data_IF_721258586989
#
_entry.id   IF_721258586989
#
_cell.length_a   1.000
_cell.length_b   1.000
_cell.length_c   1.000
_cell.angle_alpha   90.00
_cell.angle_beta   90.00
_cell.angle_gamma   90.00
#
_symmetry.space_group_name_H-M   'P 1'
#
loop_
_entity.id
_entity.type
_entity.pdbx_description
1 polymer ?
#
# COMPACT_ATOMS: atom_id res chain seq x y z
N UNK A 1 45.44 63.10 41.79
CA UNK A 1 46.57 62.21 42.30
C UNK A 1 46.78 61.34 40.82
N UNK A 2 48.03 62.13 40.03
CA UNK A 2 49.28 61.55 39.17
C UNK A 2 47.77 61.61 37.83
N UNK A 3 49.04 61.85 36.59
CA UNK A 3 48.99 62.38 35.30
C UNK A 3 49.69 61.24 34.22
N UNK A 4 49.11 61.36 33.02
CA UNK A 4 50.13 60.74 31.96
C UNK A 4 49.46 59.18 31.46
N UNK A 5 49.53 58.93 30.11
CA UNK A 5 50.17 59.41 28.79
C UNK A 5 50.16 58.20 27.40
N UNK A 6 49.48 58.61 26.46
CA UNK A 6 50.01 58.08 25.43
C UNK A 6 49.78 56.57 24.94
N UNK A 7 49.07 56.19 24.01
CA UNK A 7 48.74 56.43 22.38
C UNK A 7 49.89 55.22 21.82
N UNK A 8 49.83 55.15 19.99
CA UNK A 8 50.50 54.70 19.49
C UNK A 8 50.38 52.77 19.25
N UNK A 9 50.34 52.50 18.28
CA UNK A 9 49.65 52.55 16.81
C UNK A 9 50.28 51.14 15.78
N UNK A 10 49.55 50.99 14.67
CA UNK A 10 49.68 49.98 13.71
C UNK A 10 49.43 48.55 13.58
N UNK A 11 49.01 48.14 13.30
CA UNK A 11 49.53 47.06 11.76
C UNK A 11 47.95 46.56 10.65
N UNK A 12 48.43 46.51 10.07
CA UNK A 12 47.65 46.53 9.09
C UNK A 12 47.71 45.03 8.51
N UNK A 13 46.66 44.05 7.78
CA UNK A 13 46.24 43.28 6.53
C UNK A 13 45.23 43.11 6.38
N UNK A 14 45.01 43.67 5.36
CA UNK A 14 43.98 43.64 4.36
C UNK A 14 44.01 41.58 3.47
N UNK A 15 42.64 41.57 3.69
CA UNK A 15 42.40 39.96 2.92
C UNK A 15 41.05 40.03 1.89
N UNK A 16 41.43 40.24 0.60
CA UNK A 16 40.16 40.91 -0.54
C UNK A 16 40.29 39.33 -0.46
N UNK A 17 38.49 39.20 -0.26
CA UNK A 17 38.14 38.10 -0.41
C UNK A 17 37.22 38.15 -1.83
N UNK A 18 38.01 37.30 -2.71
CA UNK A 18 37.31 37.11 -3.73
C UNK A 18 36.05 35.85 -3.96
N UNK A 19 34.68 36.20 -4.04
CA UNK A 19 33.79 34.93 -4.10
C UNK A 19 33.75 34.97 -5.45
N UNK A 20 34.18 33.43 -5.98
CA UNK A 20 33.73 33.01 -7.24
C UNK A 20 32.63 32.01 -6.68
N UNK A 21 31.20 32.52 -7.53
CA UNK A 21 30.19 31.99 -7.74
C UNK A 21 29.57 31.37 -9.00
N UNK A 22 30.16 30.07 -8.27
CA UNK A 22 29.83 28.48 -9.49
C UNK A 22 28.40 28.49 -9.82
N UNK A 23 27.13 28.81 -10.56
CA UNK A 23 26.59 28.35 -11.28
C UNK A 23 26.24 27.26 -12.07
N UNK A 24 25.87 26.39 -11.64
CA UNK A 24 26.01 24.93 -12.10
C UNK A 24 24.35 24.82 -12.03
N UNK A 25 24.53 24.69 -13.75
CA UNK A 25 23.34 24.11 -14.53
C UNK A 25 23.16 22.95 -14.30
N UNK A 26 22.55 22.27 -14.00
CA UNK A 26 21.61 20.48 -13.93
C UNK A 26 21.12 20.86 -15.22
N UNK A 27 21.11 20.41 -16.41
CA UNK A 27 20.71 19.15 -17.84
C UNK A 27 20.41 17.99 -16.25
N UNK A 28 18.18 18.43 -16.36
CA UNK A 28 17.94 17.13 -15.86
C UNK A 28 17.75 16.14 -17.54
N UNK A 29 18.52 14.87 -17.54
CA UNK A 29 18.23 14.09 -18.58
C UNK A 29 16.60 13.39 -17.79
N UNK A 30 15.59 13.66 -18.60
CA UNK A 30 14.43 13.09 -18.70
C UNK A 30 14.54 11.65 -19.71
N UNK A 31 14.87 10.48 -18.61
CA UNK A 31 14.90 9.32 -19.05
C UNK A 31 13.15 9.12 -19.57
N UNK A 32 13.52 8.47 -20.79
CA UNK A 32 12.39 7.95 -21.45
C UNK A 32 11.89 6.72 -20.73
N UNK A 33 10.53 6.53 -20.65
CA UNK A 33 10.43 5.74 -19.79
C UNK A 33 9.38 4.49 -21.03
N UNK A 34 10.37 3.80 -20.88
CA UNK A 34 9.41 1.84 -21.50
C UNK A 34 8.49 1.89 -21.45
N UNK A 35 7.44 1.74 -22.69
CA UNK A 35 6.09 1.51 -22.50
C UNK A 35 5.90 0.17 -21.82
N UNK A 36 4.62 0.22 -21.20
CA UNK A 36 4.12 -1.56 -20.39
C UNK A 36 3.54 -1.97 -21.42
N UNK A 37 3.35 -3.61 -21.15
CA UNK A 37 2.77 -4.53 -21.38
C UNK A 37 1.22 -4.11 -21.71
N UNK A 38 0.92 -3.45 -21.04
CA UNK A 38 -0.60 -2.88 -20.78
C UNK A 38 -0.88 -1.82 -21.92
N UNK A 39 0.13 -0.49 -22.37
CA UNK A 39 -0.22 0.30 -23.54
C UNK A 39 0.24 -0.52 -24.47
N UNK A 40 0.93 -1.54 -24.78
CA UNK A 40 1.31 -2.20 -25.84
C UNK A 40 0.52 -3.43 -26.38
N UNK A 41 -0.17 -4.07 -25.50
CA UNK A 41 -1.17 -4.51 -25.92
C UNK A 41 -2.65 -3.92 -26.12
N UNK A 42 -2.40 -2.75 -26.09
CA UNK A 42 -4.04 -1.51 -26.37
C UNK A 42 -5.16 -1.44 -25.03
N UNK A 43 -4.83 -2.17 -24.29
CA UNK A 43 -5.92 -2.39 -22.84
C UNK A 43 -5.93 -1.27 -22.34
N UNK A 44 -7.15 -0.28 -22.34
CA UNK A 44 -8.00 0.62 -21.56
C UNK A 44 -7.31 0.68 -20.08
N UNK A 45 -7.18 1.93 -19.50
CA UNK A 45 -7.00 2.28 -18.21
C UNK A 45 -8.68 2.11 -17.75
N UNK A 46 -9.01 1.99 -16.82
CA UNK A 46 -10.34 1.93 -16.12
C UNK A 46 -9.93 2.78 -15.51
N UNK A 47 -11.18 4.20 -15.76
CA UNK A 47 -11.02 5.35 -15.43
C UNK A 47 -11.77 5.79 -14.38
N UNK A 48 -12.86 5.09 -14.10
CA UNK A 48 -13.66 5.26 -13.09
C UNK A 48 -14.06 3.74 -12.56
N UNK A 49 -14.35 3.86 -11.25
CA UNK A 49 -15.11 2.34 -10.61
C UNK A 49 -17.04 3.05 -10.61
N UNK A 50 -17.79 2.19 -11.07
CA UNK A 50 -19.18 2.30 -10.94
C UNK A 50 -19.56 1.60 -9.32
N UNK A 51 -19.40 2.27 -8.27
CA UNK A 51 -20.23 1.70 -7.31
C UNK A 51 -21.28 0.48 -7.18
N UNK A 52 -22.20 0.76 -8.27
CA UNK A 52 -22.83 -0.44 -8.30
C UNK A 52 -23.00 -1.55 -9.07
N UNK A 53 -21.91 -1.01 -9.75
CA UNK A 53 -21.13 -2.80 -10.84
C UNK A 53 -19.44 -3.15 -10.13
N UNK A 54 -19.07 -2.82 -8.94
CA UNK A 54 -17.70 -2.70 -8.43
C UNK A 54 -17.69 -3.54 -7.02
N UNK A 55 -17.21 -4.66 -6.46
CA UNK A 55 -16.70 -5.32 -5.83
C UNK A 55 -15.60 -5.02 -5.10
N UNK A 56 -15.53 -4.84 -3.66
CA UNK A 56 -14.29 -4.77 -3.10
C UNK A 56 -13.75 -6.49 -2.90
N UNK A 57 -12.73 -7.18 -3.03
CA UNK A 57 -12.21 -8.02 -2.86
C UNK A 57 -11.43 -8.01 -1.68
N UNK A 58 -11.28 -8.22 -0.30
CA UNK A 58 -10.05 -8.27 0.66
C UNK A 58 -9.06 -9.76 0.39
N UNK A 59 -7.89 -9.81 -0.08
CA UNK A 59 -7.39 -10.88 -0.03
C UNK A 59 -6.53 -11.26 1.31
N UNK A 60 -6.50 -12.62 2.16
CA UNK A 60 -5.51 -13.08 2.54
C UNK A 60 -4.65 -12.05 3.76
N UNK A 61 -5.83 -11.05 4.38
CA UNK A 61 -4.89 -9.87 5.49
C UNK A 61 -5.40 -10.80 6.68
N UNK A 62 -4.77 -12.00 6.86
CA UNK A 62 -4.44 -13.26 8.04
C UNK A 62 -2.96 -12.82 8.81
N UNK A 63 -3.11 -12.98 10.42
CA UNK A 63 -2.13 -13.07 10.86
C UNK A 63 -0.42 -13.66 10.71
N UNK A 64 -1.12 -14.56 9.44
CA UNK A 64 0.13 -15.39 8.97
C UNK A 64 0.90 -14.30 8.00
N UNK A 65 0.59 -13.40 7.50
CA UNK A 65 1.69 -12.36 7.31
C UNK A 65 1.97 -11.27 7.68
N UNK A 66 1.77 -10.91 9.05
CA UNK A 66 2.44 -10.15 9.87
C UNK A 66 2.99 -10.61 11.04
N UNK A 67 2.91 -11.71 11.61
CA UNK A 67 3.42 -12.39 12.97
C UNK A 67 3.41 -13.83 12.39
N UNK A 68 3.09 -14.54 11.84
CA UNK A 68 3.25 -16.12 11.26
C UNK A 68 4.91 -15.94 10.64
N UNK A 69 5.13 -17.23 9.81
CA UNK A 69 5.94 -17.51 9.07
C UNK A 69 6.41 -16.73 8.00
N UNK A 70 5.35 -15.97 7.39
CA UNK A 70 5.32 -15.69 6.08
C UNK A 70 5.07 -13.68 5.85
N UNK A 71 5.94 -13.23 7.06
CA UNK A 71 5.46 -11.60 7.37
C UNK A 71 6.11 -10.70 5.63
N UNK A 72 4.73 -10.12 5.26
CA UNK A 72 4.47 -9.17 4.05
C UNK A 72 5.73 -7.62 4.69
N UNK A 73 6.66 -7.25 3.27
CA UNK A 73 7.12 -6.08 3.90
C UNK A 73 6.12 -5.03 4.23
N UNK A 74 5.98 -3.57 4.92
CA UNK A 74 4.69 -2.69 4.73
C UNK A 74 3.91 -3.60 4.79
N UNK A 75 3.17 -4.22 5.69
CA UNK A 75 1.89 -5.14 5.43
C UNK A 75 1.23 -3.86 6.05
N UNK A 76 1.58 -3.58 7.50
CA UNK A 76 0.83 -2.82 8.28
C UNK A 76 0.18 -1.04 7.46
N UNK A 77 0.97 -1.31 6.29
CA UNK A 77 1.01 0.22 5.30
C UNK A 77 -0.42 -0.18 4.54
N UNK A 78 -0.05 -1.59 4.25
CA UNK A 78 -1.33 -2.06 3.23
C UNK A 78 -2.48 -2.55 3.89
N UNK A 79 -2.48 -2.89 5.25
CA UNK A 79 -3.38 -2.80 6.57
C UNK A 79 -4.67 -1.55 5.89
N UNK A 80 -3.43 -0.33 6.93
CA UNK A 80 -3.97 0.69 6.77
C UNK A 80 -4.90 1.47 5.28
N UNK A 81 -4.68 1.14 4.29
CA UNK A 81 -4.92 1.40 2.81
C UNK A 81 -6.82 0.42 2.89
N UNK A 82 -6.29 -0.98 3.17
CA UNK A 82 -7.14 -1.74 2.76
C UNK A 82 -8.65 -0.89 3.80
N UNK A 83 -8.10 -0.89 5.36
CA UNK A 83 -9.14 0.19 6.16
C UNK A 83 -9.89 1.29 5.25
N UNK A 84 -9.33 1.74 4.62
CA UNK A 84 -10.02 3.20 4.12
C UNK A 84 -10.70 2.90 2.96
N UNK A 85 -10.38 1.67 2.01
CA UNK A 85 -11.24 1.08 0.79
C UNK A 85 -12.71 0.38 1.48
N UNK A 86 -11.58 -0.78 2.67
CA UNK A 86 -13.48 -1.34 3.23
C UNK A 86 -14.72 -0.23 3.75
N UNK A 87 -13.92 0.77 4.46
CA UNK A 87 -14.53 1.81 4.74
C UNK A 87 -15.78 2.63 3.40
N UNK A 88 -14.30 2.92 2.53
CA UNK A 88 -15.30 3.44 1.18
C UNK A 88 -16.20 2.73 0.81
N UNK A 89 -16.00 1.56 0.59
CA UNK A 89 -16.62 0.37 -0.19
C UNK A 89 -18.47 0.62 1.08
N UNK A 90 -18.25 0.69 2.11
CA UNK A 90 -19.41 0.59 2.74
C UNK A 90 -20.07 1.83 2.95
N UNK A 91 -19.61 2.89 2.60
CA UNK A 91 -20.09 4.37 2.91
C UNK A 91 -20.58 4.43 1.16
N UNK A 92 -20.33 3.71 0.52
CA UNK A 92 -21.00 3.84 -1.18
C UNK A 92 -21.71 2.75 -1.57
N UNK A 93 -22.21 1.27 -0.38
CA UNK A 93 -22.60 0.47 -0.83
C UNK A 93 -22.18 -1.27 -1.38
N UNK A 94 -21.13 -0.47 -1.84
CA UNK A 94 -20.36 -1.84 -2.69
C UNK A 94 -20.44 -2.96 -1.94
N UNK A 95 -20.43 -4.03 -2.40
CA UNK A 95 -20.40 -5.06 -2.16
C UNK A 95 -18.45 -5.46 -1.16
N UNK A 96 -18.59 -6.26 -0.27
CA UNK A 96 -17.22 -6.17 0.37
C UNK A 96 -16.86 -7.85 0.51
N UNK A 97 -16.15 -8.68 -0.08
CA UNK A 97 -15.69 -10.09 0.24
C UNK A 97 -14.48 -9.98 1.00
N UNK A 98 -14.34 -10.51 2.37
CA UNK A 98 -13.30 -11.13 2.33
C UNK A 98 -12.85 -12.65 2.17
N UNK A 99 -11.68 -12.56 2.07
CA UNK A 99 -11.05 -13.84 1.49
C UNK A 99 -10.25 -14.11 2.78
N UNK A 100 -10.32 -15.45 2.88
CA UNK A 100 -9.16 -16.18 3.45
C UNK A 100 -8.43 -17.55 2.90
N UNK A 101 -7.56 -17.63 3.41
CA UNK A 101 -6.63 -19.12 2.94
C UNK A 101 -6.81 -19.96 4.75
N UNK A 102 -6.93 -21.27 4.05
CA UNK A 102 -7.07 -22.54 5.22
C UNK A 102 -6.31 -23.22 4.73
N UNK A 103 -5.48 -23.72 5.30
CA UNK A 103 -4.77 -25.10 4.99
C UNK A 103 -5.03 -26.25 6.36
N UNK A 104 -4.88 -27.31 6.08
CA UNK A 104 -4.80 -28.29 6.77
C UNK A 104 -4.75 -28.31 8.33
N UNK A 105 -5.10 -28.63 9.46
CA UNK A 105 -5.00 -28.50 10.39
C UNK A 105 -3.88 -28.38 11.13
N UNK A 106 -3.01 -29.46 10.92
CA UNK A 106 -1.63 -29.51 11.63
C UNK A 106 -0.92 -29.18 10.36
N UNK A 107 -1.16 -28.17 9.58
CA UNK A 107 -0.56 -27.79 7.86
C UNK A 107 1.03 -26.61 8.97
N UNK A 108 1.65 -26.39 7.80
CA UNK A 108 2.74 -25.16 8.44
C UNK A 108 2.48 -23.81 8.25
N UNK A 109 1.27 -24.03 6.96
CA UNK A 109 0.78 -22.30 7.09
C UNK A 109 -0.79 -22.24 7.40
N UNK A 110 -1.46 -21.10 7.45
CA UNK A 110 -2.63 -20.84 7.91
C UNK A 110 -3.34 -22.26 8.35
N UNK A 111 -3.20 -22.88 8.78
CA UNK A 111 -3.60 -24.28 10.17
C UNK A 111 -4.98 -23.76 10.52
N UNK A 112 -5.91 -24.57 10.22
CA UNK A 112 -7.30 -24.30 10.50
C UNK A 112 -7.33 -24.35 12.05
N UNK A 113 -7.71 -23.11 12.99
CA UNK A 113 -8.29 -23.37 13.90
C UNK A 113 -7.24 -22.74 14.70
N UNK A 114 -6.11 -22.21 13.84
CA UNK A 114 -4.51 -21.43 14.30
C UNK A 114 -4.96 -19.87 14.18
N UNK A 115 -4.24 -19.47 15.43
CA UNK A 115 -4.67 -17.88 15.35
C UNK A 115 -3.75 -17.18 14.05
N UNK A 116 -3.43 -17.78 13.39
CA UNK A 116 -2.14 -17.47 12.03
C UNK A 116 -3.24 -17.80 10.96
N UNK A 117 -4.42 -18.15 10.88
CA UNK A 117 -5.47 -18.15 10.10
C UNK A 117 -6.69 -17.45 10.01
N UNK A 118 -6.53 -16.41 11.00
CA UNK A 118 -7.28 -15.71 11.59
C UNK A 118 -7.36 -14.63 10.90
N UNK A 119 -8.22 -13.75 10.62
CA UNK A 119 -8.14 -12.59 9.82
C UNK A 119 -6.99 -11.09 11.09
N UNK A 120 -6.49 -10.46 10.52
CA UNK A 120 -5.69 -9.52 11.20
C UNK A 120 -6.82 -8.75 11.84
N UNK A 121 -6.56 -8.67 13.57
CA UNK A 121 -7.33 -7.80 14.82
C UNK A 121 -7.54 -7.10 14.37
N UNK A 122 -7.53 -6.22 13.19
CA UNK A 122 -7.71 -4.59 13.03
C UNK A 122 -8.02 -4.46 11.84
N UNK A 123 -8.36 -5.47 10.87
CA UNK A 123 -9.10 -5.71 9.67
C UNK A 123 -10.38 -6.79 9.82
N UNK A 124 -11.51 -6.68 10.80
CA UNK A 124 -12.22 -7.94 10.40
C UNK A 124 -13.16 -7.82 9.69
N UNK A 125 -13.94 -8.95 8.87
CA UNK A 125 -15.34 -8.58 8.41
C UNK A 125 -16.12 -8.55 9.62
N UNK A 126 -17.11 -7.31 9.12
CA UNK A 126 -18.29 -7.02 9.41
C UNK A 126 -19.67 -8.00 9.23
N UNK A 127 -20.58 -7.71 10.07
CA UNK A 127 -22.00 -8.76 9.62
C UNK A 127 -22.57 -8.56 8.31
N UNK A 128 -22.02 -7.39 7.54
CA UNK A 128 -22.41 -6.99 5.70
C UNK A 128 -21.71 -7.46 5.07
N UNK A 129 -20.75 -8.05 5.52
CA UNK A 129 -19.38 -8.70 4.97
C UNK A 129 -19.65 -10.16 4.29
N UNK A 130 -19.22 -10.43 2.93
CA UNK A 130 -19.33 -11.81 2.69
C UNK A 130 -17.56 -12.60 3.42
N UNK A 131 -18.16 -13.57 3.48
CA UNK A 131 -16.26 -14.06 3.75
C UNK A 131 -16.51 -15.63 2.69
N UNK A 132 -15.05 -15.25 2.23
CA UNK A 132 -15.04 -16.47 1.68
C UNK A 132 -13.62 -17.52 1.59
N UNK A 133 -14.01 -18.70 2.32
CA UNK A 133 -12.57 -19.43 2.72
C UNK A 133 -12.40 -20.49 1.40
N UNK A 134 -10.45 -20.11 0.93
CA UNK A 134 -10.15 -20.92 -0.07
C UNK A 134 -9.35 -21.90 0.49
N UNK A 135 -8.57 -22.74 -0.35
CA UNK A 135 -7.76 -23.99 -0.32
C UNK A 135 -6.36 -23.72 -1.19
N UNK A 136 -6.62 -22.72 -2.00
CA UNK A 136 -5.34 -22.70 -3.23
C UNK A 136 -4.79 -20.91 -3.00
N UNK A 137 -4.24 -21.10 -4.10
CA UNK A 137 -3.97 -19.60 -4.09
C UNK A 137 -4.60 -18.93 -4.79
N UNK A 138 -5.79 -19.10 -5.39
CA UNK A 138 -6.43 -18.38 -6.24
C UNK A 138 -7.94 -18.24 -5.56
N UNK A 139 -8.55 -17.48 -5.55
CA UNK A 139 -9.66 -16.93 -5.15
C UNK A 139 -11.01 -17.66 -5.14
N UNK A 140 -11.02 -18.04 -6.94
CA UNK A 140 -11.83 -18.68 -7.59
C UNK A 140 -11.99 -20.11 -7.48
N UNK A 141 -11.22 -20.64 -7.35
CA UNK A 141 -10.84 -22.19 -7.75
C UNK A 141 -11.49 -22.97 -6.38
N UNK A 142 -12.32 -22.99 -6.09
CA UNK A 142 -12.89 -24.31 -5.18
C UNK A 142 -13.89 -23.44 -4.17
N UNK A 143 -13.98 -22.49 -4.57
CA UNK A 143 -14.76 -21.30 -4.00
C UNK A 143 -16.06 -21.24 -4.80
N UNK A 144 -17.15 -20.51 -4.17
CA UNK A 144 -18.47 -19.67 -5.01
C UNK A 144 -17.95 -18.43 -4.93
N UNK A 145 -17.09 -18.14 -4.95
CA UNK A 145 -16.79 -16.18 -5.15
C UNK A 145 -17.24 -15.71 -6.56
N UNK A 146 -17.06 -16.16 -7.68
CA UNK A 146 -17.49 -15.95 -9.08
C UNK A 146 -19.29 -15.91 -9.20
N UNK A 147 -19.93 -17.02 -8.35
CA UNK A 147 -21.02 -17.13 -8.47
C UNK A 147 -21.88 -16.11 -7.49
N UNK A 148 -21.11 -15.66 -6.46
CA UNK A 148 -21.44 -14.76 -5.40
C UNK A 148 -21.17 -13.35 -6.01
N UNK A 149 -20.75 -12.58 -6.92
CA UNK A 149 -20.00 -11.74 -7.38
C UNK A 149 -21.22 -11.34 -8.66
N UNK A 150 -21.43 -12.62 -9.28
CA UNK A 150 -22.21 -12.50 -10.74
C UNK A 150 -23.81 -12.13 -9.53
N UNK A 151 -24.47 -12.57 -8.40
CA UNK A 151 -25.59 -12.85 -8.25
C UNK A 151 -26.11 -10.86 -7.76
N UNK A 152 -24.31 -10.44 -7.41
CA UNK A 152 -24.49 -9.41 -7.15
C UNK A 152 -24.39 -7.87 -8.18
N UNK A 153 -24.66 -8.59 -9.21
CA UNK A 153 -24.40 -7.66 -10.50
C UNK A 153 -23.06 -7.28 -10.71
N UNK A 154 -21.90 -7.56 -9.95
CA UNK A 154 -20.79 -7.05 -9.72
C UNK A 154 -19.82 -7.54 -11.33
N UNK A 155 -19.40 -5.82 -12.04
CA UNK A 155 -19.40 -6.30 -13.61
C UNK A 155 -17.51 -6.05 -13.45
N UNK A 156 -16.96 -5.88 -12.16
CA UNK A 156 -15.68 -5.22 -12.20
C UNK A 156 -15.48 -6.02 -10.39
N UNK A 157 -14.29 -6.28 -10.30
CA UNK A 157 -13.33 -7.01 -8.90
C UNK A 157 -12.50 -5.56 -8.88
N UNK A 158 -12.27 -5.04 -7.96
CA UNK A 158 -10.72 -4.49 -7.99
C UNK A 158 -10.39 -5.36 -6.45
N UNK A 159 -9.40 -5.43 -6.00
CA UNK A 159 -8.32 -6.03 -5.21
C UNK A 159 -7.10 -5.19 -4.59
N UNK A 160 -7.03 -4.58 -3.59
CA UNK A 160 -6.03 -3.70 -2.96
C UNK A 160 -4.77 -4.73 -3.27
N UNK A 161 -3.95 -5.12 -3.45
CA UNK A 161 -2.43 -5.20 -3.65
C UNK A 161 -1.48 -3.96 -3.15
#
# INVERSE_FOLDING_TARGET
MIRMKFNEKLFACSVLALSMSASSLAFATTAAQAPTIRTMSGAQATTSLEANATALIVIDFQNEYFSGKMPIPDGMKALKNTQRLVKFAHDNKMPVFFVRHLGPANGPLFAEGSKFAEFHKDLQPTSVDHVITKATPSSFVGTDLDKQLKSWGSRSCWSPV
#
